data_IF_409769659988
#
_entry.id   IF_409769659988
#
_cell.length_a   1.000
_cell.length_b   1.000
_cell.length_c   1.000
_cell.angle_alpha   90.00
_cell.angle_beta   90.00
_cell.angle_gamma   90.00
#
_symmetry.space_group_name_H-M   'P 1'
#
loop_
_entity.id
_entity.type
_entity.pdbx_description
1 polymer ?
#
# COMPACT_ATOMS: atom_id res chain seq x y z
N UNK A 1 -18.15 1.45 22.09
CA UNK A 1 -17.30 1.75 21.46
C UNK A 1 -16.66 1.59 19.70
N UNK A 2 -16.78 2.63 19.41
CA UNK A 2 -16.77 2.34 17.73
C UNK A 2 -15.16 2.10 17.47
N UNK A 3 -15.36 1.08 16.63
CA UNK A 3 -13.74 0.44 16.03
C UNK A 3 -13.16 1.89 15.04
N UNK A 4 -11.81 2.00 15.23
CA UNK A 4 -11.30 3.06 14.12
C UNK A 4 -11.25 2.17 12.76
N UNK A 5 -11.64 3.18 12.20
CA UNK A 5 -11.83 3.03 10.70
C UNK A 5 -10.44 3.33 9.60
N UNK A 6 -9.96 2.19 9.19
CA UNK A 6 -9.06 1.76 8.73
C UNK A 6 -9.02 2.62 6.67
N UNK A 7 -8.13 2.87 6.35
CA UNK A 7 -7.75 2.97 5.16
C UNK A 7 -6.12 2.08 4.69
N UNK A 8 -6.86 1.31 4.23
CA UNK A 8 -5.48 0.61 3.38
C UNK A 8 -4.43 1.25 2.19
N UNK A 9 -3.33 1.40 2.45
CA UNK A 9 -2.88 2.37 1.34
C UNK A 9 -1.87 1.29 0.42
N UNK A 10 -1.93 0.05 -0.14
CA UNK A 10 -1.07 -0.96 -1.11
C UNK A 10 0.11 0.28 -1.89
N UNK A 11 1.29 0.09 -1.45
CA UNK A 11 1.84 0.98 -2.50
C UNK A 11 2.44 2.41 -2.43
N UNK A 12 2.80 2.95 -0.97
CA UNK A 12 3.06 4.09 -0.59
C UNK A 12 4.39 4.21 -0.42
N UNK A 13 5.15 5.61 -0.07
CA UNK A 13 6.10 6.21 -0.60
C UNK A 13 5.94 7.57 -0.58
N UNK A 14 7.26 8.03 -1.32
CA UNK A 14 7.69 9.16 -1.23
C UNK A 14 6.37 10.33 -2.20
N UNK A 15 5.85 9.58 -2.57
CA UNK A 15 4.86 10.22 -3.85
C UNK A 15 3.32 10.36 -3.84
N UNK A 16 2.69 10.16 -4.19
CA UNK A 16 1.08 9.29 -4.78
C UNK A 16 0.40 8.72 -3.40
N UNK A 17 0.93 7.89 -3.04
CA UNK A 17 0.71 6.59 -2.07
C UNK A 17 0.84 7.46 -0.79
N UNK A 18 2.27 8.00 -0.50
CA UNK A 18 2.38 9.02 0.69
C UNK A 18 1.29 9.51 0.72
N UNK A 19 1.03 10.66 -0.26
CA UNK A 19 0.60 12.01 0.12
C UNK A 19 -1.07 11.31 0.50
N UNK A 20 -1.49 10.60 0.16
CA UNK A 20 -2.82 9.81 -0.01
C UNK A 20 -3.21 9.29 1.92
N UNK A 21 -2.02 8.81 2.12
CA UNK A 21 -1.67 8.07 3.63
C UNK A 21 -2.28 9.04 4.49
N UNK A 22 -0.94 10.42 3.81
CA UNK A 22 -1.27 11.55 5.10
C UNK A 22 -2.72 12.50 4.96
N UNK A 23 -3.09 11.99 3.75
CA UNK A 23 -4.52 13.04 3.69
C UNK A 23 -5.74 12.23 4.80
N UNK A 24 -5.53 11.00 4.74
CA UNK A 24 -6.67 10.15 5.33
C UNK A 24 -6.35 9.96 6.67
N UNK A 25 -4.83 10.20 6.97
CA UNK A 25 -4.76 10.05 8.16
C UNK A 25 -5.58 11.79 9.31
N UNK A 26 -4.99 12.68 8.23
CA UNK A 26 -5.79 13.97 8.86
C UNK A 26 -7.17 13.93 8.86
N UNK A 27 -7.78 13.19 8.38
CA UNK A 27 -9.13 12.87 8.28
C UNK A 27 -9.43 11.82 9.59
N UNK A 28 -8.62 11.44 10.38
CA UNK A 28 -9.21 10.99 11.23
C UNK A 28 -8.85 8.79 10.73
N UNK A 29 -8.75 8.96 10.04
CA UNK A 29 -8.50 7.31 9.80
C UNK A 29 -7.17 6.79 10.17
N UNK A 30 -7.15 5.51 10.54
CA UNK A 30 -6.05 5.07 10.85
C UNK A 30 -5.61 4.46 9.55
N UNK A 31 -4.30 5.07 9.62
CA UNK A 31 -3.90 4.56 8.28
C UNK A 31 -2.79 3.04 8.16
N UNK A 32 -2.79 2.59 7.22
CA UNK A 32 -1.78 1.30 7.30
C UNK A 32 -1.13 1.12 5.93
N UNK A 33 0.02 1.40 5.81
CA UNK A 33 0.73 1.35 4.60
C UNK A 33 1.34 0.21 4.50
N UNK A 34 1.79 -0.23 3.04
CA UNK A 34 2.60 -1.18 2.45
C UNK A 34 3.77 -0.89 1.94
N UNK A 35 4.94 -1.65 1.66
CA UNK A 35 6.19 -1.27 0.90
C UNK A 35 6.77 -2.52 1.03
N UNK A 36 7.61 -3.22 -0.07
CA UNK A 36 8.07 -4.40 0.15
C UNK A 36 9.23 -4.44 1.24
N UNK A 37 9.58 -3.08 0.81
CA UNK A 37 11.06 -3.26 2.33
C UNK A 37 10.24 -1.93 3.30
N UNK A 38 10.34 -2.28 4.51
CA UNK A 38 9.20 -2.05 5.53
C UNK A 38 10.69 -0.48 5.96
N UNK A 39 11.49 -0.80 5.81
CA UNK A 39 12.21 0.61 6.54
C UNK A 39 12.50 1.82 5.39
N UNK A 40 11.66 1.71 4.45
CA UNK A 40 11.35 3.07 3.22
C UNK A 40 10.16 3.53 3.87
N UNK A 41 9.59 3.02 4.34
CA UNK A 41 8.09 3.72 5.09
C UNK A 41 8.54 4.06 6.44
N UNK A 42 9.81 4.30 7.11
CA UNK A 42 9.70 4.91 8.54
C UNK A 42 9.89 6.29 7.92
N UNK A 43 9.99 7.29 7.16
CA UNK A 43 9.76 8.46 6.82
C UNK A 43 8.16 8.79 6.84
N UNK A 44 7.62 8.46 6.49
CA UNK A 44 5.80 8.34 6.39
C UNK A 44 5.40 8.19 7.81
N UNK A 45 5.74 7.44 8.55
CA UNK A 45 5.25 7.18 9.40
C UNK A 45 5.59 7.45 10.45
N UNK A 46 6.48 8.78 10.37
CA UNK A 46 7.11 9.70 11.44
C UNK A 46 6.20 10.86 11.31
N UNK A 47 6.33 11.29 10.04
CA UNK A 47 5.48 12.57 9.24
C UNK A 47 3.81 11.86 10.13
N UNK A 48 3.38 11.33 9.62
CA UNK A 48 1.95 11.16 9.80
C UNK A 48 1.46 10.99 11.57
N UNK A 49 2.58 10.27 12.09
CA UNK A 49 2.62 10.48 14.26
C UNK A 49 2.72 11.91 14.24
N UNK A 50 3.93 12.46 13.98
CA UNK A 50 4.17 14.00 14.34
C UNK A 50 2.79 15.35 14.25
N UNK A 51 2.05 14.65 13.02
CA UNK A 51 0.81 15.16 12.64
C UNK A 51 -0.38 14.97 13.77
N UNK A 52 0.11 14.04 14.62
CA UNK A 52 -1.22 13.28 15.65
C UNK A 52 -1.57 12.57 15.18
N UNK A 53 -1.07 11.60 13.71
CA UNK A 53 -2.52 10.77 13.31
C UNK A 53 -1.84 9.10 13.79
N UNK A 54 -2.85 8.02 13.53
CA UNK A 54 -1.97 6.85 13.68
C UNK A 54 -2.09 6.29 12.06
N UNK A 55 -0.55 5.60 12.31
CA UNK A 55 -0.37 5.18 10.90
C UNK A 55 0.50 3.45 11.69
N UNK A 56 0.45 2.46 10.57
CA UNK A 56 0.78 1.21 10.96
C UNK A 56 1.64 0.92 9.73
N UNK A 57 2.73 0.28 9.44
CA UNK A 57 3.04 0.21 8.35
C UNK A 57 3.81 -1.82 8.10
N UNK A 58 3.44 -1.74 6.95
CA UNK A 58 4.13 -3.36 6.59
C UNK A 58 4.62 -3.62 6.04
N UNK A 59 5.65 -4.94 6.00
CA UNK A 59 6.41 -5.16 4.33
C UNK A 59 5.13 -6.31 4.14
N UNK A 60 5.08 -6.08 2.70
CA UNK A 60 4.07 -7.53 1.96
C UNK A 60 4.26 -6.70 0.63
N UNK A 61 4.56 -7.92 -0.37
CA UNK A 61 4.11 -7.94 -1.40
C UNK A 61 3.05 -8.24 -1.98
N UNK A 62 2.49 -7.09 -2.43
CA UNK A 62 1.49 -7.33 -3.34
C UNK A 62 1.29 -8.25 -4.54
N UNK A 63 2.08 -8.57 -5.23
CA UNK A 63 1.86 -9.77 -6.35
C UNK A 63 1.73 -10.99 -5.32
N UNK A 64 2.24 -11.40 -4.06
CA UNK A 64 1.72 -12.53 -3.21
C UNK A 64 0.54 -12.96 -2.57
N UNK A 65 -0.28 -13.53 -3.15
CA UNK A 65 -1.20 -13.96 -2.85
C UNK A 65 -1.47 -13.87 -1.17
N UNK A 66 -0.81 -15.09 -0.67
CA UNK A 66 -0.54 -15.09 0.63
C UNK A 66 -0.28 -13.73 1.65
N UNK A 67 0.70 -13.26 1.39
CA UNK A 67 0.93 -11.79 2.07
C UNK A 67 -0.35 -10.90 1.81
N UNK A 68 -0.88 -10.93 0.85
CA UNK A 68 -1.86 -10.18 1.23
C UNK A 68 -3.13 -10.71 1.64
N UNK A 69 -3.69 -12.02 1.93
CA UNK A 69 -4.31 -12.10 2.88
C UNK A 69 -3.99 -12.35 4.19
N UNK A 70 -2.42 -12.37 4.63
CA UNK A 70 -2.34 -11.93 5.93
C UNK A 70 -1.92 -10.97 5.90
N UNK A 71 -2.05 -9.82 5.37
CA UNK A 71 -2.31 -8.61 6.10
C UNK A 71 -3.70 -7.84 6.17
N UNK A 72 -4.72 -8.15 5.31
CA UNK A 72 -5.78 -8.24 5.59
C UNK A 72 -6.17 -8.58 6.79
N UNK A 73 -6.05 -10.17 7.07
CA UNK A 73 -6.56 -10.64 8.03
C UNK A 73 -5.88 -9.99 9.19
N UNK A 74 -5.06 -9.68 9.10
CA UNK A 74 -4.27 -8.76 10.65
C UNK A 74 -4.70 -7.57 10.79
N UNK A 75 -4.74 -6.98 9.99
CA UNK A 75 -5.45 -5.76 9.72
C UNK A 75 -7.01 -5.84 10.35
N UNK A 76 -8.07 -6.24 9.65
CA UNK A 76 -9.34 -6.75 10.36
C UNK A 76 -9.33 -7.12 11.66
N UNK A 77 -8.27 -8.16 12.13
CA UNK A 77 -8.74 -8.50 13.67
C UNK A 77 -7.96 -7.64 14.25
N UNK A 78 -7.11 -7.06 14.26
CA UNK A 78 -6.15 -6.23 15.22
C UNK A 78 -6.24 -4.89 14.70
N UNK A 79 -6.34 -4.16 14.04
CA UNK A 79 -6.38 -2.69 14.37
C UNK A 79 -7.90 -1.91 13.98
N UNK A 80 -8.52 -2.70 12.77
CA UNK A 80 -10.00 -2.45 12.79
C UNK A 80 -10.60 -2.32 11.05
N UNK A 81 -11.99 -2.14 10.88
CA UNK A 81 -12.45 -2.50 9.70
C UNK A 81 -11.99 -1.37 8.60
N UNK A 82 -11.42 -2.52 7.53
CA UNK A 82 -10.51 -1.75 6.20
C UNK A 82 -12.27 -1.11 5.78
N UNK A 83 -11.92 0.34 5.36
CA UNK A 83 -13.47 0.94 4.84
C UNK A 83 -12.44 1.68 3.42
N UNK A 84 -11.81 2.36 2.85
CA UNK A 84 -10.99 2.94 2.23
C UNK A 84 -9.70 1.64 1.76
N UNK A 85 -9.77 1.23 0.64
CA UNK A 85 -8.62 0.67 -0.10
C UNK A 85 -8.02 1.16 -1.44
N UNK A 86 -6.75 2.03 -1.28
CA UNK A 86 -6.54 2.83 -2.37
C UNK A 86 -5.15 1.86 -3.15
N UNK A 87 -5.46 1.01 -3.67
CA UNK A 87 -4.02 0.25 -4.85
C UNK A 87 -3.20 1.23 -5.61
N UNK A 88 -2.13 1.51 -5.27
CA UNK A 88 -1.78 2.33 -5.60
C UNK A 88 0.31 1.61 -6.00
N UNK A 89 -0.17 0.62 -7.15
CA UNK A 89 1.40 0.33 -7.48
C UNK A 89 1.22 -0.13 -8.75
N UNK A 90 1.92 0.45 -9.42
CA UNK A 90 2.61 0.61 -10.73
C UNK A 90 4.04 0.44 -11.10
N UNK A 91 3.82 -0.42 -12.51
CA UNK A 91 5.21 -0.66 -12.87
C UNK A 91 5.13 0.16 -13.97
N UNK A 92 6.47 1.08 -14.44
CA UNK A 92 6.49 2.00 -15.80
C UNK A 92 7.43 1.36 -15.93
N UNK A 93 8.25 0.65 -17.33
CA UNK A 93 9.38 0.72 -18.10
C UNK A 93 8.99 1.24 -19.96
N UNK A 94 9.54 1.99 -19.84
CA UNK A 94 8.92 3.02 -21.33
C UNK A 94 9.98 2.32 -22.31
N UNK A 95 9.39 1.22 -22.97
CA UNK A 95 9.97 0.74 -24.27
C UNK A 95 8.92 0.27 -25.11
N UNK A 96 9.71 0.81 -26.19
CA UNK A 96 9.24 0.34 -27.86
C UNK A 96 8.63 -1.18 -27.69
N UNK A 97 7.39 -1.25 -28.58
CA UNK A 97 6.83 -2.63 -28.52
C UNK A 97 7.66 -3.45 -29.10
N UNK A 98 8.68 -2.84 -29.84
CA UNK A 98 9.69 -3.77 -30.78
C UNK A 98 11.04 -4.32 -30.26
N UNK A 99 11.35 -3.58 -28.92
CA UNK A 99 12.09 -4.24 -27.82
C UNK A 99 11.39 -4.74 -26.73
N UNK A 100 10.29 -4.45 -26.38
CA UNK A 100 9.76 -5.35 -25.08
C UNK A 100 9.73 -6.51 -25.42
N UNK A 101 9.96 -7.10 -23.95
CA UNK A 101 9.97 -8.45 -23.77
C UNK A 101 9.06 -9.15 -22.97
N UNK A 102 8.82 -10.95 -23.49
CA UNK A 102 7.30 -11.53 -22.43
C UNK A 102 8.22 -11.13 -21.02
N UNK A 103 8.92 -11.29 -20.31
CA UNK A 103 9.48 -11.20 -19.02
C UNK A 103 9.24 -9.82 -18.23
N UNK A 104 9.79 -8.64 -18.96
CA UNK A 104 9.57 -7.44 -18.89
C UNK A 104 7.77 -7.32 -18.98
N UNK A 105 6.61 -7.55 -19.78
CA UNK A 105 5.73 -7.43 -19.93
C UNK A 105 4.78 -8.07 -18.97
N UNK A 106 5.23 -9.22 -18.82
CA UNK A 106 4.62 -10.01 -17.58
C UNK A 106 4.92 -9.12 -15.96
N UNK A 107 6.49 -8.95 -15.75
CA UNK A 107 6.22 -8.35 -14.57
C UNK A 107 5.21 -7.19 -14.42
N UNK A 108 5.37 -6.30 -15.78
CA UNK A 108 4.50 -5.10 -15.19
C UNK A 108 3.32 -5.26 -14.50
N UNK A 109 1.91 -6.88 -15.85
CA UNK A 109 1.36 -6.77 -15.05
C UNK A 109 1.10 -7.08 -14.23
N UNK A 110 1.75 -7.91 -13.62
CA UNK A 110 1.35 -8.54 -12.09
C UNK A 110 1.77 -7.85 -11.07
N UNK A 111 2.93 -6.25 -11.48
CA UNK A 111 2.35 -5.57 -10.77
C UNK A 111 0.94 -4.77 -10.61
N UNK A 112 1.08 -4.10 -11.75
CA UNK A 112 -0.25 -3.42 -12.04
C UNK A 112 -1.61 -3.75 -12.12
N UNK A 113 -1.75 -4.61 -12.24
CA UNK A 113 -2.72 -5.57 -12.75
C UNK A 113 -3.02 -6.99 -11.96
N UNK A 114 -2.52 -7.57 -11.66
CA UNK A 114 -2.48 -9.10 -11.20
C UNK A 114 -2.49 -8.83 -10.14
N UNK A 115 -2.12 -7.96 -9.14
CA UNK A 115 -1.73 -7.61 -7.91
C UNK A 115 -3.00 -6.64 -7.15
N UNK A 116 -3.47 -6.00 -8.15
CA UNK A 116 -4.99 -5.46 -7.64
C UNK A 116 -6.27 -6.44 -8.02
N UNK A 117 -5.69 -7.41 -8.18
CA UNK A 117 -7.01 -8.06 -8.11
C UNK A 117 -6.70 -9.38 -7.10
N UNK A 118 -5.56 -9.62 -6.59
CA UNK A 118 -5.53 -10.55 -5.46
C UNK A 118 -5.95 -9.73 -4.06
#
# INVERSE_FOLDING_TARGET
>A
MTKSKVCLVIGAGDATGGAVAKRFAREGYVVCVTRRTLEKLQPLLETIHQSGGLAHGFASDARQENDVIALIDHIETHIGPIEVLVFNIGANSPNSILTETARRYTKMWEMACLAGFL
#
